data_IF_052395671447
#
_entry.id   IF_052395671447
#
_cell.length_a   1.000
_cell.length_b   1.000
_cell.length_c   1.000
_cell.angle_alpha   90.00
_cell.angle_beta   90.00
_cell.angle_gamma   90.00
#
_symmetry.space_group_name_H-M   'P 1'
#
loop_
_entity.id
_entity.type
_entity.pdbx_description
1 polymer ?
#
# COMPACT_ATOMS: atom_id res chain seq x y z
N UNK A 1 43.88 20.96 12.28
CA UNK A 1 42.40 20.82 12.11
C UNK A 1 41.38 19.71 11.51
N UNK A 2 42.80 18.95 11.27
CA UNK A 2 41.47 17.03 10.91
C UNK A 2 41.24 16.43 11.84
N UNK A 3 42.31 16.34 12.84
CA UNK A 3 41.83 15.44 14.24
C UNK A 3 40.98 15.93 14.84
N UNK A 4 40.78 17.42 15.29
CA UNK A 4 39.45 17.92 16.00
C UNK A 4 37.71 17.62 15.25
N UNK A 5 38.13 17.27 13.67
CA UNK A 5 36.64 17.02 13.27
C UNK A 5 36.28 15.64 12.93
N UNK A 6 37.47 14.65 13.30
CA UNK A 6 37.42 12.85 13.30
C UNK A 6 37.07 12.86 14.97
N UNK A 7 37.31 13.57 15.98
CA UNK A 7 36.78 13.67 17.66
C UNK A 7 35.60 13.89 17.30
N UNK A 8 35.22 14.78 16.48
CA UNK A 8 33.73 15.55 16.70
C UNK A 8 32.79 14.07 16.16
N UNK A 9 33.12 13.44 15.05
CA UNK A 9 32.51 12.72 14.08
C UNK A 9 32.25 11.68 15.15
N UNK A 10 33.23 11.10 15.63
CA UNK A 10 33.02 9.69 16.51
C UNK A 10 32.73 9.72 17.54
N UNK A 11 32.43 10.90 18.07
CA UNK A 11 31.55 11.18 19.25
C UNK A 11 30.20 11.26 18.91
N UNK A 12 29.91 11.87 17.50
CA UNK A 12 28.47 11.69 17.25
C UNK A 12 28.08 10.31 16.64
N UNK A 13 28.51 9.61 16.07
CA UNK A 13 28.66 8.23 15.68
C UNK A 13 28.22 7.51 16.94
N UNK A 14 28.86 7.47 17.86
CA UNK A 14 29.06 6.71 19.38
C UNK A 14 27.67 7.64 19.94
N UNK A 15 26.88 8.42 19.92
CA UNK A 15 25.93 9.18 20.25
C UNK A 15 24.90 8.42 19.90
N UNK A 16 24.91 8.44 18.58
CA UNK A 16 23.80 7.76 17.37
C UNK A 16 23.47 6.35 17.68
N UNK A 17 24.66 5.45 17.52
CA UNK A 17 24.63 3.99 18.29
C UNK A 17 23.87 3.55 19.22
N UNK A 18 24.18 4.34 20.30
CA UNK A 18 23.89 4.58 22.17
C UNK A 18 22.14 4.60 21.82
N UNK A 19 21.55 5.85 21.42
CA UNK A 19 20.44 6.30 21.38
C UNK A 19 19.57 5.27 20.18
N UNK A 20 20.56 4.68 19.26
CA UNK A 20 19.16 3.98 18.40
C UNK A 20 19.28 2.51 18.94
N UNK A 21 20.13 1.87 19.74
CA UNK A 21 19.97 0.96 20.54
C UNK A 21 19.09 1.09 21.60
N UNK A 22 19.04 2.36 22.43
CA UNK A 22 18.13 2.57 23.77
C UNK A 22 16.56 2.95 23.40
N UNK A 23 16.62 3.68 22.50
CA UNK A 23 15.34 4.30 22.17
C UNK A 23 14.88 4.32 20.57
N UNK A 24 14.87 3.45 20.27
CA UNK A 24 14.63 3.63 19.05
C UNK A 24 13.95 1.51 18.96
N UNK A 25 12.54 1.44 18.57
CA UNK A 25 12.13 0.43 18.90
C UNK A 25 11.46 0.30 17.08
N UNK A 26 12.10 -0.72 16.44
CA UNK A 26 12.49 -1.30 15.24
C UNK A 26 11.09 -1.99 14.74
N UNK A 27 10.57 -2.01 13.61
CA UNK A 27 9.45 -3.09 13.54
C UNK A 27 10.20 -4.34 13.51
N UNK A 28 9.11 -5.24 13.72
CA UNK A 28 9.69 -6.26 13.14
C UNK A 28 10.92 -7.22 13.50
N UNK A 29 11.36 -6.14 14.95
CA UNK A 29 12.20 -6.95 15.55
C UNK A 29 11.98 -7.05 17.01
N UNK A 30 12.84 -8.06 17.94
CA UNK A 30 12.72 -8.05 19.21
C UNK A 30 13.56 -6.80 20.35
N UNK A 31 13.33 -6.60 20.85
CA UNK A 31 13.85 -5.12 21.67
C UNK A 31 15.76 -5.49 22.24
N UNK A 32 15.18 -6.35 23.04
CA UNK A 32 16.50 -6.95 23.31
C UNK A 32 17.70 -7.15 22.67
N UNK A 33 17.21 -7.57 21.29
CA UNK A 33 17.79 -8.30 20.39
C UNK A 33 18.63 -6.49 19.27
N UNK A 34 17.35 -5.69 19.04
CA UNK A 34 18.11 -4.39 18.53
C UNK A 34 18.96 -3.56 19.82
N UNK A 35 18.49 -3.74 20.90
CA UNK A 35 19.70 -3.52 21.93
C UNK A 35 20.88 -4.37 21.93
N UNK A 36 21.30 -5.27 21.92
CA UNK A 36 22.20 -6.35 21.70
C UNK A 36 23.12 -5.90 20.32
N UNK A 37 22.01 -5.74 18.77
CA UNK A 37 22.84 -5.58 17.44
C UNK A 37 21.51 -4.51 16.98
N UNK A 38 21.94 -3.15 17.18
CA UNK A 38 21.29 -2.22 16.71
C UNK A 38 21.42 -2.37 14.95
N UNK A 39 20.53 -1.61 14.34
CA UNK A 39 20.54 -1.78 13.14
C UNK A 39 21.69 -0.79 12.35
N UNK A 40 21.93 -1.07 11.72
CA UNK A 40 22.84 -0.37 10.68
C UNK A 40 22.41 1.28 10.24
N UNK A 41 23.00 2.16 10.81
CA UNK A 41 23.09 3.59 10.39
C UNK A 41 23.54 4.17 9.20
N UNK A 42 22.10 4.23 8.35
CA UNK A 42 22.84 5.14 7.19
C UNK A 42 22.93 6.53 6.73
N UNK A 43 23.86 7.16 6.98
CA UNK A 43 24.07 8.50 6.62
C UNK A 43 23.68 9.12 5.24
N UNK A 44 23.95 8.68 4.31
CA UNK A 44 23.86 9.28 2.77
C UNK A 44 23.56 8.29 2.01
N UNK A 45 23.14 8.88 0.37
CA UNK A 45 22.98 8.06 -0.22
C UNK A 45 23.18 8.94 -1.51
N UNK A 46 23.30 8.42 -2.72
CA UNK A 46 23.19 8.75 -4.60
C UNK A 46 23.35 7.63 -5.14
N UNK A 47 22.15 7.89 -6.05
CA UNK A 47 22.22 7.20 -7.02
C UNK A 47 21.07 6.06 -6.57
N UNK A 48 22.10 4.97 -6.54
CA UNK A 48 21.68 3.83 -6.60
C UNK A 48 21.91 2.72 -5.01
N UNK A 49 23.58 4.14 -4.80
CA UNK A 49 24.26 3.75 -3.28
C UNK A 49 23.80 3.97 -2.15
N UNK A 50 23.91 3.44 -0.51
CA UNK A 50 23.83 4.49 0.66
C UNK A 50 25.30 4.08 1.23
N UNK A 51 25.37 4.94 2.13
CA UNK A 51 26.52 4.72 2.98
C UNK A 51 26.47 4.93 4.41
N UNK A 52 26.97 3.94 5.06
CA UNK A 52 26.67 4.16 6.78
C UNK A 52 27.89 5.46 7.45
N UNK A 53 27.09 5.23 8.92
CA UNK A 53 27.63 6.15 9.54
C UNK A 53 29.88 5.59 9.47
N UNK A 54 30.06 4.35 9.13
CA UNK A 54 31.21 3.69 9.36
C UNK A 54 31.97 4.53 7.96
N UNK A 55 31.11 4.88 7.17
CA UNK A 55 31.53 5.21 5.82
C UNK A 55 32.07 4.05 4.92
N UNK A 56 31.53 2.91 4.95
CA UNK A 56 31.20 1.96 3.99
C UNK A 56 29.97 2.01 3.15
N UNK A 57 30.23 1.66 2.02
CA UNK A 57 29.10 1.92 0.97
C UNK A 57 28.47 0.80 -0.01
N UNK A 58 26.99 0.57 -0.11
CA UNK A 58 26.50 -0.34 -0.59
C UNK A 58 25.65 -0.46 -1.73
N UNK A 59 24.87 -1.28 -2.41
CA UNK A 59 24.59 -0.62 -3.11
C UNK A 59 22.98 -1.23 -2.65
N UNK A 60 22.03 -0.14 -2.72
CA UNK A 60 20.86 -0.22 -2.20
C UNK A 60 19.44 -1.04 -3.02
N UNK A 61 19.66 -2.55 -3.34
CA UNK A 61 19.02 -2.90 -4.00
C UNK A 61 17.70 -3.54 -3.71
N UNK A 62 17.12 -3.07 -2.64
CA UNK A 62 15.53 -2.85 -2.30
C UNK A 62 15.21 -0.87 -2.54
N UNK A 63 15.70 -0.37 -2.66
CA UNK A 63 15.48 0.42 -3.31
C UNK A 63 14.69 1.65 -1.70
N UNK A 64 15.60 1.96 -0.63
CA UNK A 64 15.04 2.09 0.46
C UNK A 64 13.84 1.50 0.80
N UNK A 65 13.51 0.20 0.54
CA UNK A 65 12.08 -0.72 0.59
C UNK A 65 10.91 -0.18 0.07
N UNK A 66 11.53 0.01 -1.30
CA UNK A 66 10.70 0.27 -2.54
C UNK A 66 10.13 1.76 -2.55
N UNK A 67 10.56 3.06 -1.61
CA UNK A 67 10.53 3.68 -1.62
C UNK A 67 11.55 4.91 -2.92
N UNK A 68 12.51 4.37 -3.42
CA UNK A 68 13.45 5.08 -3.74
C UNK A 68 13.68 4.66 -5.78
N UNK A 69 13.12 4.58 -6.00
CA UNK A 69 12.51 4.84 -7.55
C UNK A 69 13.37 5.00 -8.45
N UNK A 70 13.20 6.06 -8.50
CA UNK A 70 14.25 7.32 -9.09
C UNK A 70 15.72 7.66 -8.75
N UNK A 71 15.99 6.66 -7.75
CA UNK A 71 17.51 6.83 -6.85
C UNK A 71 18.02 7.81 -5.91
N UNK A 72 18.49 7.69 -4.79
CA UNK A 72 18.96 8.32 -4.17
C UNK A 72 19.57 9.77 -4.25
N UNK A 73 19.06 11.00 -3.33
CA UNK A 73 19.52 12.48 -3.52
C UNK A 73 19.46 13.10 -5.07
N UNK A 74 18.56 12.79 -5.58
CA UNK A 74 17.78 13.38 -6.99
C UNK A 74 18.02 14.82 -7.29
N UNK A 75 18.71 15.52 -7.73
CA UNK A 75 18.59 17.20 -7.49
C UNK A 75 17.36 17.67 -8.10
N UNK A 76 16.98 17.03 -8.96
CA UNK A 76 15.50 17.44 -9.76
C UNK A 76 14.65 17.63 -8.85
N UNK A 77 14.32 16.87 -7.57
CA UNK A 77 13.26 16.57 -6.71
C UNK A 77 13.30 17.24 -5.63
N UNK A 78 15.26 17.42 -4.90
CA UNK A 78 15.37 18.37 -4.20
C UNK A 78 14.77 19.42 -4.66
N UNK A 79 14.99 19.91 -5.77
CA UNK A 79 15.30 21.58 -6.15
C UNK A 79 13.44 22.01 -6.32
N UNK A 80 12.78 21.24 -6.53
CA UNK A 80 11.14 21.18 -6.83
C UNK A 80 10.59 21.39 -5.42
N UNK A 81 11.34 20.30 -4.18
CA UNK A 81 10.88 20.69 -2.88
C UNK A 81 11.29 22.04 -2.10
N UNK A 82 12.53 22.31 -2.44
CA UNK A 82 12.59 23.68 -2.18
C UNK A 82 11.88 24.91 -2.28
N UNK A 83 12.35 24.57 -4.12
CA UNK A 83 11.22 26.05 -4.42
C UNK A 83 9.74 25.79 -3.98
N UNK A 84 8.94 24.60 -4.01
CA UNK A 84 7.56 24.63 -3.17
C UNK A 84 7.60 24.91 -1.30
N UNK A 85 8.76 24.58 -0.81
CA UNK A 85 9.18 24.88 0.74
C UNK A 85 9.16 26.68 0.70
N UNK A 86 9.80 26.98 -0.31
CA UNK A 86 9.97 28.82 -0.25
C UNK A 86 8.75 29.45 -0.63
N UNK A 87 7.68 28.63 -1.35
CA UNK A 87 6.58 29.28 -1.83
C UNK A 87 5.53 29.22 -0.29
N UNK A 88 5.00 28.02 0.08
CA UNK A 88 4.34 27.54 1.33
C UNK A 88 4.93 25.94 1.83
N UNK A 89 4.98 25.76 3.02
CA UNK A 89 5.51 24.91 3.34
C UNK A 89 4.35 23.76 3.67
N UNK A 90 3.32 23.91 4.05
CA UNK A 90 1.96 23.05 4.21
C UNK A 90 0.73 24.13 4.27
N UNK A 91 -0.21 23.68 3.78
CA UNK A 91 -1.64 23.95 3.92
C UNK A 91 -2.67 22.69 3.89
N UNK A 92 -3.56 23.11 4.92
CA UNK A 92 -4.54 22.08 4.97
C UNK A 92 -5.39 21.76 3.87
N UNK A 93 -6.02 20.35 3.19
CA UNK A 93 -6.59 20.31 2.09
C UNK A 93 -8.33 19.69 3.11
N UNK A 94 -8.51 20.26 4.11
CA UNK A 94 -9.31 19.82 5.57
C UNK A 94 -10.25 21.11 5.42
N UNK A 95 -11.87 20.98 5.15
CA UNK A 95 -12.78 22.28 5.25
C UNK A 95 -12.67 23.26 4.18
N UNK A 96 -12.21 23.23 2.67
CA UNK A 96 -12.85 24.11 1.61
C UNK A 96 -11.21 24.58 1.39
N UNK A 97 -10.42 24.30 1.58
CA UNK A 97 -8.89 24.84 1.38
C UNK A 97 -8.19 23.51 0.52
N UNK A 98 -7.35 24.38 -0.56
CA UNK A 98 -6.21 23.16 -0.76
C UNK A 98 -5.24 23.69 -1.65
N UNK A 99 -4.13 23.05 -2.10
CA UNK A 99 -2.88 23.50 -2.84
C UNK A 99 -2.74 23.02 -4.42
N UNK A 100 -1.82 23.83 -4.93
CA UNK A 100 -2.04 24.23 -6.47
C UNK A 100 -1.12 22.38 -6.70
N UNK A 101 -0.22 22.36 -6.08
CA UNK A 101 0.65 21.06 -6.03
C UNK A 101 -0.18 19.81 -5.94
N UNK A 102 -1.25 19.64 -5.21
CA UNK A 102 -2.18 19.15 -4.75
C UNK A 102 -3.49 18.55 -6.15
N UNK A 103 -3.70 19.34 -6.60
CA UNK A 103 -4.49 19.93 -7.81
C UNK A 103 -4.07 18.88 -9.09
N UNK A 104 -2.75 19.53 -8.99
CA UNK A 104 -2.01 19.07 -10.62
C UNK A 104 -1.45 17.87 -10.36
N UNK A 105 -0.98 17.28 -9.51
CA UNK A 105 -1.11 15.87 -8.93
C UNK A 105 -1.92 15.31 -8.97
N UNK A 106 -3.10 15.35 -8.55
CA UNK A 106 -4.61 14.88 -8.81
C UNK A 106 -4.99 14.68 -9.92
N UNK A 107 -4.73 15.39 -10.93
CA UNK A 107 -4.90 15.63 -12.35
C UNK A 107 -3.85 14.53 -13.60
N UNK A 108 -2.70 14.51 -13.00
CA UNK A 108 -1.99 13.60 -13.57
C UNK A 108 -1.90 12.56 -13.19
N UNK A 109 -2.69 11.33 -11.64
CA UNK A 109 -2.85 10.24 -11.41
C UNK A 109 -3.80 9.97 -12.25
N UNK A 110 -5.15 10.55 -12.66
CA UNK A 110 -6.16 10.77 -12.73
C UNK A 110 -6.23 10.32 -14.83
N UNK A 111 -5.16 11.15 -14.97
CA UNK A 111 -4.70 10.79 -16.10
C UNK A 111 -4.36 9.56 -16.63
N UNK A 112 -3.03 8.99 -15.49
CA UNK A 112 -2.77 7.76 -15.91
C UNK A 112 -3.14 6.76 -15.72
N UNK A 113 -4.68 7.00 -14.89
CA UNK A 113 -5.39 6.01 -14.59
C UNK A 113 -6.91 5.98 -15.18
N UNK A 114 -6.30 6.53 -16.20
CA UNK A 114 -7.70 6.65 -16.83
C UNK A 114 -8.48 5.31 -17.79
N UNK A 115 -7.53 4.44 -17.89
CA UNK A 115 -8.05 3.16 -18.23
C UNK A 115 -8.63 2.19 -17.41
N UNK A 116 -8.69 2.54 -16.12
CA UNK A 116 -9.24 2.22 -15.14
C UNK A 116 -10.71 3.41 -14.69
N UNK A 117 -10.85 4.13 -15.37
CA UNK A 117 -12.05 5.12 -15.33
C UNK A 117 -12.32 5.82 -14.15
N UNK A 118 -10.82 5.82 -13.28
CA UNK A 118 -11.05 6.72 -12.23
C UNK A 118 -10.34 8.21 -12.68
N UNK A 119 -11.62 8.89 -11.50
CA UNK A 119 -11.90 10.36 -12.05
C UNK A 119 -11.64 11.37 -10.39
N UNK A 120 -11.31 10.68 -9.73
CA UNK A 120 -11.27 11.59 -7.90
C UNK A 120 -10.03 10.56 -7.31
N UNK A 121 -9.18 11.46 -6.76
CA UNK A 121 -7.84 11.05 -6.01
C UNK A 121 -8.27 11.29 -4.36
N UNK A 122 -7.94 10.76 -3.40
CA UNK A 122 -8.13 10.83 -2.09
C UNK A 122 -6.17 10.94 -1.50
N UNK A 123 -5.45 11.68 -1.03
CA UNK A 123 -4.24 12.16 -0.50
C UNK A 123 -4.68 11.20 0.92
N UNK A 124 -3.57 10.58 1.27
CA UNK A 124 -3.16 9.45 2.80
C UNK A 124 -1.51 9.94 2.69
N UNK A 125 -1.83 9.67 4.20
CA UNK A 125 -0.06 10.09 4.57
C UNK A 125 0.51 8.68 4.55
N UNK A 126 -0.17 7.50 4.13
CA UNK A 126 0.57 6.43 3.71
C UNK A 126 -0.15 5.16 3.06
N UNK A 127 0.61 4.28 2.34
CA UNK A 127 -0.43 3.31 2.07
C UNK A 127 -1.24 2.34 2.98
N UNK A 128 -0.60 2.21 4.12
CA UNK A 128 -1.55 1.65 4.93
C UNK A 128 -3.08 2.38 5.34
N UNK A 129 -2.79 3.78 5.40
CA UNK A 129 -3.96 5.13 5.49
C UNK A 129 -4.87 4.88 4.41
N UNK A 130 -4.29 4.43 3.31
CA UNK A 130 -4.89 4.41 1.58
C UNK A 130 -5.80 3.27 1.86
N UNK A 131 -5.52 2.37 2.19
CA UNK A 131 -6.30 0.77 2.48
C UNK A 131 -7.34 1.34 3.49
N UNK A 132 -7.19 1.67 4.65
CA UNK A 132 -7.93 2.16 5.67
C UNK A 132 -8.78 2.78 4.75
N UNK A 133 -8.97 3.58 4.55
CA UNK A 133 -9.25 4.55 3.33
C UNK A 133 -10.53 4.05 2.42
N UNK A 134 -9.72 3.47 1.87
CA UNK A 134 -10.05 2.25 0.73
C UNK A 134 -11.70 1.20 1.25
N UNK A 135 -11.53 0.96 2.41
CA UNK A 135 -11.83 0.16 3.03
C UNK A 135 -13.38 0.44 3.50
N UNK A 136 -13.17 1.83 4.51
CA UNK A 136 -14.14 2.69 4.72
C UNK A 136 -15.00 3.58 3.73
N UNK A 137 -14.58 3.35 2.76
CA UNK A 137 -15.39 3.84 1.93
C UNK A 137 -16.23 2.97 0.64
N UNK A 138 -15.71 1.96 0.40
CA UNK A 138 -16.30 0.54 0.07
C UNK A 138 -17.76 0.15 0.76
N UNK A 139 -17.72 0.51 2.36
CA UNK A 139 -19.07 0.29 3.31
C UNK A 139 -19.54 1.06 3.16
N UNK A 140 -19.04 2.42 3.05
CA UNK A 140 -19.85 3.51 2.96
C UNK A 140 -21.05 4.30 1.89
N UNK A 141 -20.11 3.78 0.46
CA UNK A 141 -20.82 3.07 -1.02
C UNK A 141 -21.93 2.71 -0.58
N UNK A 142 -21.63 1.34 -0.05
CA UNK A 142 -22.77 0.56 -0.49
C UNK A 142 -24.00 0.55 0.41
N UNK A 143 -23.96 1.27 1.88
CA UNK A 143 -24.71 2.27 2.80
C UNK A 143 -25.83 2.76 1.72
N UNK A 144 -24.92 4.02 0.91
CA UNK A 144 -25.82 5.06 0.33
C UNK A 144 -26.34 4.20 -0.63
N UNK A 145 -25.72 3.81 -1.04
CA UNK A 145 -26.43 2.74 -2.91
C UNK A 145 -27.63 1.63 -2.26
N UNK A 146 -27.79 2.07 -0.77
CA UNK A 146 -29.09 1.17 -0.31
C UNK A 146 -28.82 -0.46 -0.27
N UNK A 147 -27.51 -0.28 0.14
CA UNK A 147 -27.00 -1.91 0.04
C UNK A 147 -26.26 -2.13 1.61
N UNK A 148 -26.67 -1.90 3.12
CA UNK A 148 -26.53 -1.76 4.55
C UNK A 148 -25.45 -2.73 4.91
N UNK A 149 -25.64 -3.89 4.14
CA UNK A 149 -25.41 -5.34 4.49
C UNK A 149 -23.84 -6.12 4.33
N UNK A 150 -23.99 -5.34 3.09
CA UNK A 150 -22.45 -4.85 2.33
C UNK A 150 -21.38 -4.36 3.28
N UNK A 151 -20.62 -5.66 3.87
CA UNK A 151 -19.90 -5.06 4.99
C UNK A 151 -18.15 -5.83 4.93
N UNK A 152 -18.37 -7.07 4.18
CA UNK A 152 -17.33 -8.38 3.89
C UNK A 152 -16.55 -7.73 2.78
N UNK A 153 -15.29 -8.21 3.48
CA UNK A 153 -14.09 -8.27 2.05
C UNK A 153 -13.29 -9.49 1.58
N UNK A 154 -13.13 -9.94 0.38
CA UNK A 154 -12.32 -10.91 0.33
C UNK A 154 -11.12 -10.26 -0.20
N UNK A 155 -10.03 -11.13 0.08
CA UNK A 155 -8.05 -10.70 -0.24
C UNK A 155 -7.35 -11.78 -0.91
N UNK A 156 -6.50 -11.85 -1.40
CA UNK A 156 -5.94 -12.99 -1.58
C UNK A 156 -4.77 -13.39 -0.18
N UNK A 157 -4.80 -14.74 -0.12
CA UNK A 157 -3.45 -15.09 0.87
C UNK A 157 -2.35 -14.53 0.48
N UNK A 158 -1.43 -14.80 1.20
CA UNK A 158 -0.45 -13.95 0.67
C UNK A 158 0.00 -12.60 0.80
N UNK A 159 -1.07 -11.82 0.71
CA UNK A 159 -1.13 -10.39 0.01
C UNK A 159 -0.88 -9.75 0.76
N UNK A 160 -0.42 -8.00 1.00
CA UNK A 160 -0.02 -7.37 2.10
C UNK A 160 -0.96 -6.01 1.44
N UNK A 161 -1.74 -5.45 2.90
CA UNK A 161 -2.52 -4.79 2.44
C UNK A 161 -2.11 -3.25 3.43
N UNK A 162 -1.00 -3.41 4.25
CA UNK A 162 -0.49 -2.51 5.20
C UNK A 162 -0.69 -2.95 6.44
N UNK A 163 -0.27 -1.94 7.63
CA UNK A 163 -0.25 -1.92 8.94
C UNK A 163 -0.85 -1.87 10.05
N UNK A 164 -2.46 -0.87 9.56
CA UNK A 164 -3.30 -0.53 10.16
C UNK A 164 -4.37 -1.99 10.35
N UNK A 165 -5.33 -1.84 11.49
CA UNK A 165 -6.50 -3.31 11.63
C UNK A 165 -7.15 -3.34 10.43
N UNK A 166 -7.73 -2.85 9.90
CA UNK A 166 -8.15 -3.01 8.41
C UNK A 166 -7.49 -3.57 7.59
N UNK A 167 -6.29 -2.45 7.59
CA UNK A 167 -5.01 -3.77 6.41
C UNK A 167 -4.47 -5.21 6.90
N UNK A 168 -4.31 -4.98 8.18
CA UNK A 168 -3.98 -6.40 8.80
C UNK A 168 -5.07 -7.70 8.53
N UNK A 169 -6.36 -7.19 8.71
CA UNK A 169 -7.64 -7.67 8.72
C UNK A 169 -7.90 -8.43 7.11
N UNK A 170 -7.70 -7.91 6.37
CA UNK A 170 -7.73 -8.12 4.96
C UNK A 170 -6.26 -8.43 3.92
N UNK A 171 -4.76 -9.04 5.33
CA UNK A 171 -3.61 -9.23 5.03
C UNK A 171 -3.68 -11.13 4.84
N UNK A 172 -3.26 -11.52 3.62
CA UNK A 172 -3.27 -13.00 3.32
C UNK A 172 -2.27 -13.77 4.43
N UNK A 173 -0.95 -13.43 5.17
CA UNK A 173 -0.24 -13.89 6.00
C UNK A 173 -0.23 -14.31 7.57
N UNK A 174 -0.61 -15.40 8.32
CA UNK A 174 -0.87 -15.31 9.50
C UNK A 174 0.64 -14.95 10.20
N UNK A 175 1.32 -15.09 9.71
CA UNK A 175 2.94 -14.58 10.24
C UNK A 175 2.71 -12.86 10.71
N UNK A 176 2.13 -12.37 9.79
CA UNK A 176 1.75 -10.92 10.58
C UNK A 176 0.75 -10.46 10.84
N UNK A 177 -0.49 -11.28 11.04
CA UNK A 177 -1.97 -11.58 11.83
C UNK A 177 -2.01 -11.57 13.02
N UNK A 178 -1.40 -12.68 13.75
CA UNK A 178 -1.46 -13.76 14.78
C UNK A 178 -1.30 -13.28 16.36
N UNK A 179 -0.47 -11.70 16.26
CA UNK A 179 0.02 -11.27 17.37
C UNK A 179 -1.07 -10.17 17.58
N UNK A 180 -1.97 -9.95 16.75
CA UNK A 180 -2.82 -8.60 16.37
C UNK A 180 -4.64 -9.14 16.70
N UNK A 181 -4.44 -10.70 16.71
CA UNK A 181 -6.23 -10.93 16.83
C UNK A 181 -6.95 -10.83 17.50
N UNK A 182 -8.03 -10.31 18.06
CA UNK A 182 -9.27 -10.68 17.12
C UNK A 182 -8.90 -9.33 16.52
N UNK A 183 -9.22 -9.46 14.71
CA UNK A 183 -8.69 -8.53 13.96
C UNK A 183 -10.38 -7.92 13.18
N UNK A 184 -10.46 -7.21 12.57
CA UNK A 184 -11.71 -6.76 12.04
C UNK A 184 -12.50 -8.01 11.17
N UNK A 185 -13.98 -8.13 12.02
CA UNK A 185 -14.85 -9.09 11.41
C UNK A 185 -15.06 -9.09 9.93
N UNK A 186 -15.45 -10.02 9.22
CA UNK A 186 -16.04 -10.52 8.03
C UNK A 186 -14.47 -10.22 6.82
N UNK A 187 -13.35 -10.04 6.73
CA UNK A 187 -12.55 -10.49 5.78
C UNK A 187 -11.82 -12.15 6.08
N UNK A 188 -11.91 -12.22 4.66
CA UNK A 188 -12.17 -13.76 4.18
C UNK A 188 -10.65 -13.91 2.81
N UNK A 189 -9.76 -14.62 2.99
CA UNK A 189 -8.93 -14.91 1.96
C UNK A 189 -8.84 -16.58 1.05
N UNK A 190 -8.54 -16.00 -0.14
CA UNK A 190 -8.83 -16.62 -0.91
C UNK A 190 -7.54 -17.48 -1.42
N UNK A 191 -6.92 -18.55 -2.01
CA UNK A 191 -5.64 -18.51 -2.67
C UNK A 191 -5.26 -17.29 -3.92
N UNK A 192 -4.02 -17.47 -3.78
CA UNK A 192 -3.02 -16.79 -4.39
C UNK A 192 -2.64 -17.13 -6.03
N UNK A 193 -3.19 -16.89 -6.79
CA UNK A 193 -2.42 -16.91 -8.51
C UNK A 193 -1.17 -17.12 -8.61
N UNK A 194 0.03 -17.41 -7.53
CA UNK A 194 1.16 -17.28 -7.69
C UNK A 194 1.22 -19.06 -8.35
N UNK A 195 1.98 -19.11 -9.28
CA UNK A 195 2.69 -20.32 -10.04
C UNK A 195 3.74 -21.06 -9.50
N UNK A 196 4.48 -20.33 -8.72
CA UNK A 196 5.82 -21.33 -8.53
C UNK A 196 5.46 -22.27 -7.42
N UNK A 197 5.31 -23.46 -7.94
CA UNK A 197 5.56 -24.45 -7.19
C UNK A 197 4.05 -24.54 -6.65
N UNK A 198 3.29 -24.36 -7.51
CA UNK A 198 1.59 -24.49 -7.23
C UNK A 198 0.91 -25.47 -7.21
N UNK A 199 -0.09 -25.57 -6.46
CA UNK A 199 -0.35 -27.11 -5.98
C UNK A 199 -1.84 -27.98 -7.31
N UNK A 200 -1.65 -26.79 -8.32
CA UNK A 200 -2.93 -27.14 -9.05
C UNK A 200 -1.65 -27.10 -10.77
N UNK A 201 -1.60 -25.68 -10.65
CA UNK A 201 -0.79 -25.77 -12.01
C UNK A 201 0.26 -24.41 -12.20
N UNK A 202 1.37 -24.90 -12.50
CA UNK A 202 2.35 -23.66 -13.01
C UNK A 202 2.09 -22.60 -14.46
N UNK A 203 1.01 -22.99 -14.92
CA UNK A 203 0.49 -22.59 -16.11
C UNK A 203 -0.36 -21.34 -15.33
N UNK A 204 0.12 -19.79 -16.03
CA UNK A 204 -0.42 -18.64 -15.54
C UNK A 204 -1.84 -18.45 -15.40
N UNK A 205 -2.39 -19.17 -16.80
CA UNK A 205 -3.56 -18.64 -17.27
C UNK A 205 -4.30 -19.25 -16.63
N UNK A 206 -4.27 -21.07 -16.56
CA UNK A 206 -5.22 -21.95 -15.96
C UNK A 206 -5.31 -21.04 -14.49
N UNK A 207 -3.86 -20.92 -13.77
CA UNK A 207 -4.14 -20.97 -12.30
C UNK A 207 -5.02 -19.42 -12.60
N UNK A 208 -5.14 -18.74 -13.16
CA UNK A 208 -6.01 -17.05 -12.67
C UNK A 208 -7.56 -18.01 -13.10
N UNK A 209 -7.74 -18.78 -13.92
CA UNK A 209 -9.26 -19.06 -14.33
C UNK A 209 -9.18 -20.16 -12.83
N UNK A 210 -8.84 -20.47 -12.49
CA UNK A 210 -9.20 -21.46 -10.76
C UNK A 210 -9.18 -20.24 -9.85
N UNK A 211 -8.06 -19.63 -9.15
CA UNK A 211 -8.57 -18.38 -8.62
C UNK A 211 -9.78 -17.69 -8.77
N UNK A 212 -10.03 -16.84 -10.35
CA UNK A 212 -11.66 -16.54 -10.33
C UNK A 212 -12.64 -17.55 -9.66
N UNK A 213 -12.47 -18.92 -10.37
CA UNK A 213 -13.15 -19.88 -9.62
C UNK A 213 -13.51 -19.64 -8.00
N UNK A 214 -12.79 -19.61 -7.62
CA UNK A 214 -12.51 -19.70 -6.01
C UNK A 214 -12.77 -18.56 -5.32
N UNK A 215 -12.47 -17.09 -5.99
CA UNK A 215 -13.22 -15.83 -5.29
C UNK A 215 -15.01 -15.85 -5.70
N UNK A 216 -15.36 -16.36 -7.47
CA UNK A 216 -17.14 -17.06 -7.31
C UNK A 216 -17.42 -17.58 -6.04
N UNK A 217 -16.73 -18.49 -5.75
CA UNK A 217 -17.72 -19.77 -4.99
C UNK A 217 -17.40 -18.92 -3.39
N UNK A 218 -16.25 -18.19 -3.11
CA UNK A 218 -16.26 -17.17 -1.65
C UNK A 218 -17.51 -16.71 -1.73
N UNK A 219 -17.71 -15.57 -2.77
CA UNK A 219 -18.69 -14.61 -3.08
C UNK A 219 -19.79 -15.42 -2.65
N UNK A 220 -20.22 -16.21 -3.00
CA UNK A 220 -21.34 -17.34 -2.97
C UNK A 220 -21.66 -17.89 -1.83
N UNK A 221 -20.28 -17.98 -0.87
CA UNK A 221 -20.50 -18.80 0.24
C UNK A 221 -21.04 -17.43 1.25
N UNK A 222 -19.89 -16.36 1.03
CA UNK A 222 -20.70 -15.02 1.80
C UNK A 222 -21.80 -14.72 2.03
N UNK A 223 -22.50 -14.88 0.76
CA UNK A 223 -23.76 -14.64 0.49
C UNK A 223 -23.66 -12.96 -0.71
N UNK A 224 -23.83 -13.47 -1.83
CA UNK A 224 -23.57 -12.11 -2.88
C UNK A 224 -23.52 -10.78 -2.28
N UNK A 225 -24.80 -10.50 -1.24
CA UNK A 225 -25.14 -8.88 -0.95
C UNK A 225 -24.34 -8.52 0.33
N UNK A 226 -23.73 -9.34 0.54
CA UNK A 226 -22.81 -9.22 1.84
C UNK A 226 -21.36 -8.64 2.02
N UNK A 227 -20.29 -9.13 0.73
CA UNK A 227 -19.62 -8.77 0.42
C UNK A 227 -19.49 -7.07 -0.55
N UNK A 228 -18.42 -6.14 0.52
CA UNK A 228 -18.80 -5.15 -0.18
C UNK A 228 -17.56 -4.72 -1.29
N UNK A 229 -15.79 -5.58 -1.17
CA UNK A 229 -15.20 -4.97 -2.16
C UNK A 229 -14.13 -6.52 -2.02
N UNK A 230 -13.76 -7.03 -3.04
CA UNK A 230 -12.37 -7.90 -3.55
C UNK A 230 -11.03 -6.63 -3.11
N UNK A 231 -10.12 -7.45 -2.47
CA UNK A 231 -8.44 -6.29 -2.60
C UNK A 231 -7.83 -6.99 -2.82
N UNK A 232 -6.92 -6.69 -3.64
CA UNK A 232 -5.49 -7.67 -4.23
C UNK A 232 -4.25 -6.74 -4.72
N UNK A 233 -3.24 -7.40 -4.69
CA UNK A 233 -2.28 -6.46 -4.76
C UNK A 233 -2.17 -6.29 -6.52
N UNK A 234 -1.52 -5.21 -7.38
CA UNK A 234 -1.51 -5.56 -9.10
C UNK A 234 -0.26 -6.37 -8.84
N UNK A 235 0.30 -6.66 -7.99
CA UNK A 235 1.73 -7.53 -7.84
C UNK A 235 2.09 -7.56 -6.58
N UNK A 236 1.84 -9.23 -6.01
CA UNK A 236 2.13 -9.50 -4.71
C UNK A 236 3.41 -9.61 -4.91
N UNK A 237 4.28 -8.79 -3.94
CA UNK A 237 5.83 -8.18 -3.33
C UNK A 237 6.51 -8.65 -1.76
N UNK A 238 5.43 -8.52 -1.43
CA UNK A 238 5.59 -8.66 0.32
C UNK A 238 6.18 -9.74 0.88
N UNK A 239 6.07 -11.10 0.05
CA UNK A 239 6.34 -12.26 0.53
C UNK A 239 8.14 -12.34 0.40
N UNK A 240 8.58 -11.78 -0.86
CA UNK A 240 9.71 -11.69 -1.71
C UNK A 240 10.83 -11.76 -0.42
N UNK A 241 10.21 -10.78 0.82
CA UNK A 241 11.21 -10.32 2.05
C UNK A 241 11.29 -11.54 2.99
N UNK A 242 10.16 -12.63 3.00
CA UNK A 242 9.84 -13.67 3.82
C UNK A 242 10.78 -14.71 3.89
N UNK A 243 10.54 -15.24 2.48
CA UNK A 243 11.58 -16.41 2.01
C UNK A 243 12.70 -16.16 0.56
N UNK A 244 13.34 -14.89 0.58
CA UNK A 244 15.01 -15.02 -0.73
C UNK A 244 13.85 -15.10 -1.48
N UNK A 245 14.82 -14.78 -2.32
CA UNK A 245 14.25 -14.51 -4.21
C UNK A 245 13.35 -15.76 -4.71
N UNK A 246 12.21 -15.19 -5.39
CA UNK A 246 11.21 -16.10 -6.14
C UNK A 246 10.73 -15.27 -7.26
N UNK A 247 10.82 -16.09 -8.37
CA UNK A 247 10.53 -15.76 -9.51
C UNK A 247 8.77 -15.10 -9.58
N UNK A 248 8.68 -13.98 -9.00
CA UNK A 248 7.44 -13.31 -9.24
C UNK A 248 7.15 -12.51 -10.22
N UNK A 249 6.56 -13.27 -11.22
CA UNK A 249 6.03 -13.03 -12.47
C UNK A 249 4.70 -11.81 -12.16
N UNK A 250 4.67 -10.91 -13.01
CA UNK A 250 3.50 -9.92 -12.75
C UNK A 250 1.86 -10.27 -13.19
N UNK A 251 1.21 -10.93 -12.19
CA UNK A 251 -0.24 -11.09 -11.87
C UNK A 251 -0.18 -9.75 -12.90
N UNK A 252 -0.43 -10.87 -14.57
CA UNK A 252 -1.58 -9.37 -15.78
C UNK A 252 -2.72 -9.09 -15.33
N UNK A 253 -2.79 -7.67 -14.83
CA UNK A 253 -3.96 -6.65 -14.67
C UNK A 253 -5.11 -7.31 -13.72
N UNK A 254 -5.79 -7.20 -12.73
CA UNK A 254 -7.06 -7.19 -12.34
C UNK A 254 -7.87 -6.71 -13.62
N UNK A 255 -7.60 -6.53 -14.70
CA UNK A 255 -8.43 -6.77 -15.77
C UNK A 255 -8.61 -7.70 -16.47
N UNK A 256 -7.35 -8.29 -16.68
CA UNK A 256 -7.75 -9.69 -17.56
C UNK A 256 -7.93 -10.99 -16.54
N UNK A 257 -8.29 -10.82 -15.12
CA UNK A 257 -9.06 -11.38 -14.59
C UNK A 257 -11.01 -11.07 -15.43
N UNK A 258 -11.32 -10.35 -15.98
CA UNK A 258 -12.57 -9.44 -17.05
C UNK A 258 -12.37 -10.05 -18.11
N UNK A 259 -11.21 -10.91 -18.55
CA UNK A 259 -11.91 -11.41 -19.93
C UNK A 259 -11.84 -12.54 -20.07
N UNK A 260 -11.55 -13.45 -18.91
CA UNK A 260 -11.85 -14.99 -18.62
C UNK A 260 -13.52 -15.06 -18.41
N UNK A 261 -14.39 -14.40 -18.56
CA UNK A 261 -16.36 -14.47 -18.71
C UNK A 261 -16.92 -13.68 -18.47
N UNK A 262 -17.29 -13.30 -19.43
CA UNK A 262 -18.87 -12.36 -19.37
C UNK A 262 -19.81 -12.61 -18.63
N UNK A 263 -19.45 -13.59 -17.66
CA UNK A 263 -20.27 -14.52 -16.79
C UNK A 263 -20.62 -13.96 -15.33
N UNK A 264 -19.30 -13.86 -14.80
CA UNK A 264 -18.94 -13.89 -13.16
C UNK A 264 -19.39 -12.69 -12.41
N UNK A 265 -19.45 -11.61 -13.11
CA UNK A 265 -20.06 -10.25 -12.28
C UNK A 265 -21.65 -10.09 -12.61
N UNK A 266 -22.45 -9.96 -12.26
CA UNK A 266 -24.05 -9.71 -12.29
C UNK A 266 -23.42 -7.86 -12.42
N UNK A 267 -24.50 -7.97 -14.06
CA UNK A 267 -24.47 -6.41 -14.15
C UNK A 267 -24.42 -5.54 -13.48
N UNK A 268 -24.52 -5.40 -12.53
CA UNK A 268 -24.83 -4.41 -11.29
C UNK A 268 -23.64 -4.19 -10.57
N UNK A 269 -22.33 -4.81 -10.98
CA UNK A 269 -20.82 -4.95 -9.85
C UNK A 269 -20.35 -3.88 -10.82
N UNK A 270 -20.53 -3.51 -12.07
CA UNK A 270 -20.12 -2.34 -12.58
C UNK A 270 -20.54 -1.04 -11.62
N UNK A 271 -19.67 -0.05 -11.57
CA UNK A 271 -19.73 1.41 -11.14
C UNK A 271 -20.01 1.81 -11.91
N UNK A 272 -21.66 1.96 -12.20
CA UNK A 272 -22.17 3.05 -13.08
C UNK A 272 -21.51 4.08 -12.72
N UNK A 273 -21.20 5.24 -13.55
CA UNK A 273 -21.10 6.46 -13.19
C UNK A 273 -22.27 7.12 -12.88
N UNK A 274 -22.80 7.26 -11.32
CA UNK A 274 -23.84 7.94 -10.85
C UNK A 274 -23.50 9.20 -11.23
N UNK A 275 -24.41 9.59 -12.72
CA UNK A 275 -24.91 10.97 -12.51
C UNK A 275 -25.58 11.91 -11.87
N UNK A 276 -25.14 12.06 -10.83
CA UNK A 276 -25.74 13.43 -9.76
C UNK A 276 -26.36 14.26 -11.06
N UNK A 277 -27.42 14.15 -11.12
CA UNK A 277 -28.42 14.92 -12.39
C UNK A 277 -29.84 14.72 -11.47
N UNK A 278 -29.57 15.92 -10.43
CA UNK A 278 -30.66 15.92 -9.60
C UNK A 278 -30.49 17.88 -9.38
N UNK A 279 -31.39 18.37 -10.07
CA UNK A 279 -31.52 19.70 -9.74
C UNK A 279 -31.48 19.79 -7.87
N UNK A 280 -30.59 21.12 -7.63
CA UNK A 280 -30.53 21.75 -6.16
C UNK A 280 -32.03 22.32 -6.09
N UNK A 281 -33.31 21.90 -5.17
CA UNK A 281 -33.86 22.35 -4.67
C UNK A 281 -33.50 22.67 -3.30
N UNK A 282 -32.94 23.69 -3.21
CA UNK A 282 -32.57 24.72 -1.66
C UNK A 282 -33.94 24.41 -0.65
N UNK A 283 -33.36 24.06 0.09
CA UNK A 283 -34.35 24.73 1.94
C UNK A 283 -33.14 23.87 2.98
N UNK A 284 -32.50 24.95 3.37
CA UNK A 284 -31.73 25.03 4.53
C UNK A 284 -32.58 24.70 5.83
N UNK A 285 -33.35 24.14 6.58
CA UNK A 285 -34.02 25.01 7.98
C UNK A 285 -32.94 24.93 9.12
N UNK A 286 -32.97 26.18 9.76
CA UNK A 286 -32.35 26.66 11.33
C UNK A 286 -32.00 26.12 12.01
#
# INVERSE_FOLDING_TARGET
MQEKGNIMLDRRDNFLREQNAKHQFHPMTHPLLSEEHPPQIIASGDGVYVTDIEGRTYVDGIGGLWNVNVGHNRREVKDAILAQMDRISYYSSFAGTTTGPSIELSAKIVEMAAEEEMDKVIFSANGSDAVETALKLSRQYWKLAGEPLRTKFISLKQGYHGVHFGGVSVYGNAFYRASYEPLLAGCFQIDTPWTYRNAWTEDPEELAGIVATLLEREILNQGPNTVAAFIAEPVQGAEFLAEGPRDSRPIRRAADLRRGGDRIWPERLHVRRARLGGEAGHHVPR
#
